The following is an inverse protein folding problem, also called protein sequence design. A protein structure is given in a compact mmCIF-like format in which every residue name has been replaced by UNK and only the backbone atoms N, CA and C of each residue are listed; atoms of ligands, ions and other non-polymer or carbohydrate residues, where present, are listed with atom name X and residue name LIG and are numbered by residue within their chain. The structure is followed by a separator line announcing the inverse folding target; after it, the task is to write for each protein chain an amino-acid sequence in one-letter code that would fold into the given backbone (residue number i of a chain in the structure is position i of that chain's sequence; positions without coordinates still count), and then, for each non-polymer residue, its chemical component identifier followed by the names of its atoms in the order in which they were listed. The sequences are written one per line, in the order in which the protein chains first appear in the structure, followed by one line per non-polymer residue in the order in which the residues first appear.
data_IF_851824881433
#
_entry.id   IF_851824881433
#
_cell.length_a   1.000
_cell.length_b   1.000
_cell.length_c   1.000
_cell.angle_alpha   90.00
_cell.angle_beta   90.00
_cell.angle_gamma   90.00
#
_symmetry.space_group_name_H-M   'P 1'
#
loop_
_entity.id
_entity.type
_entity.pdbx_description
1 polymer ?
#
# COMPACT_ATOMS: atom_id res chain seq x y z
N UNK A 1 -22.40 39.71 -44.97
CA UNK A 1 -22.15 38.70 -44.50
C UNK A 1 -21.22 38.40 -43.20
N UNK A 2 -21.47 38.28 -42.24
CA UNK A 2 -20.94 38.16 -40.79
C UNK A 2 -20.15 36.59 -40.42
N UNK A 3 -19.21 36.69 -40.57
CA UNK A 3 -18.60 35.15 -40.40
C UNK A 3 -18.38 35.27 -38.51
N UNK A 4 -19.16 34.28 -37.83
CA UNK A 4 -19.02 33.64 -36.69
C UNK A 4 -17.99 33.00 -36.67
N UNK A 5 -16.59 33.09 -36.15
CA UNK A 5 -15.73 32.39 -35.93
C UNK A 5 -16.85 31.61 -34.26
N UNK A 6 -16.29 29.86 -34.57
CA UNK A 6 -16.40 29.23 -33.14
C UNK A 6 -15.26 28.91 -32.96
N UNK A 7 -14.88 30.21 -31.77
CA UNK A 7 -13.52 29.76 -31.01
C UNK A 7 -13.71 28.19 -30.28
N UNK A 8 -13.58 27.28 -30.97
CA UNK A 8 -13.75 25.74 -30.32
C UNK A 8 -13.00 26.18 -28.96
N UNK A 9 -13.15 25.93 -27.84
CA UNK A 9 -12.86 25.87 -27.07
C UNK A 9 -12.32 24.36 -26.69
N UNK A 10 -10.94 24.20 -26.71
CA UNK A 10 -10.67 22.82 -26.37
C UNK A 10 -10.67 22.88 -24.80
N UNK A 11 -11.18 21.79 -24.34
CA UNK A 11 -10.83 21.60 -22.76
C UNK A 11 -10.18 20.87 -22.34
N UNK A 12 -9.04 21.86 -22.25
CA UNK A 12 -7.89 21.40 -21.47
C UNK A 12 -7.77 20.01 -20.67
N UNK A 13 -7.02 18.84 -21.06
CA UNK A 13 -7.25 17.98 -20.26
C UNK A 13 -6.68 17.89 -18.55
N UNK A 14 -7.21 17.40 -17.81
CA UNK A 14 -6.73 17.77 -16.26
C UNK A 14 -5.54 16.61 -16.30
N UNK A 15 -4.75 17.52 -15.43
CA UNK A 15 -3.40 16.79 -14.97
C UNK A 15 -3.77 16.01 -13.35
N UNK A 16 -3.17 15.10 -13.79
CA UNK A 16 -3.78 13.81 -12.07
C UNK A 16 -2.24 13.41 -11.81
N UNK A 17 -1.52 13.69 -10.68
CA UNK A 17 -0.36 13.06 -10.06
C UNK A 17 -1.03 11.93 -9.27
N UNK A 18 -0.52 10.32 -9.77
CA UNK A 18 -0.84 9.27 -8.68
C UNK A 18 0.40 8.79 -7.95
N UNK A 19 0.32 8.52 -6.98
CA UNK A 19 1.81 8.11 -6.27
C UNK A 19 1.90 6.60 -6.09
N UNK A 20 2.79 6.20 -6.31
CA UNK A 20 2.64 4.73 -5.94
C UNK A 20 3.46 3.90 -5.71
N UNK A 21 3.64 3.03 -4.70
CA UNK A 21 4.95 1.92 -4.30
C UNK A 21 5.21 0.69 -5.01
N UNK A 22 5.63 -0.57 -4.61
CA UNK A 22 6.44 -1.20 -5.41
C UNK A 22 6.21 -2.71 -5.11
N UNK A 23 5.06 -2.76 -4.71
CA UNK A 23 3.97 -4.16 -3.67
C UNK A 23 3.84 -4.56 -5.53
N UNK A 24 3.68 -6.09 -5.77
CA UNK A 24 2.93 -6.79 -6.87
C UNK A 24 2.14 -7.10 -6.92
N UNK A 25 1.39 -6.25 -7.66
CA UNK A 25 -0.75 -6.58 -7.44
C UNK A 25 -0.82 -6.97 -9.00
N UNK A 26 -1.99 -7.30 -9.34
CA UNK A 26 -2.61 -7.64 -10.67
C UNK A 26 -3.32 -6.62 -11.07
N UNK A 27 -3.29 -5.35 -10.40
CA UNK A 27 -4.03 -3.82 -11.00
C UNK A 27 -3.17 -3.14 -11.23
N UNK A 28 -1.89 -3.18 -11.58
CA UNK A 28 -0.88 -2.21 -11.54
C UNK A 28 -0.48 -2.93 -13.10
N UNK A 29 -0.75 -4.29 -13.69
CA UNK A 29 -1.03 -3.96 -15.44
C UNK A 29 -1.67 -2.80 -15.84
N UNK A 30 -2.63 -2.62 -15.63
CA UNK A 30 -3.56 -0.99 -15.80
C UNK A 30 -2.77 0.23 -15.90
N UNK A 31 -1.71 0.32 -14.56
CA UNK A 31 -0.83 1.32 -14.69
C UNK A 31 0.17 1.37 -15.47
N UNK A 32 1.06 -0.36 -16.46
CA UNK A 32 1.79 -0.20 -17.07
C UNK A 32 1.36 0.13 -18.18
N UNK A 33 -0.49 -0.03 -18.63
CA UNK A 33 -0.65 -0.07 -19.74
C UNK A 33 -1.72 0.99 -20.34
N UNK A 34 -1.86 2.20 -19.23
CA UNK A 34 -2.03 3.45 -19.35
C UNK A 34 -3.08 3.02 -19.60
N UNK A 35 -3.83 2.22 -18.85
CA UNK A 35 -5.92 2.32 -18.97
C UNK A 35 -6.51 2.94 -18.03
N UNK A 36 -5.64 3.74 -17.17
CA UNK A 36 -6.37 5.18 -16.27
C UNK A 36 -6.74 5.85 -16.79
N UNK A 37 -5.71 6.12 -17.93
CA UNK A 37 -5.16 7.89 -19.08
C UNK A 37 -6.24 7.96 -20.19
N UNK A 38 -6.04 6.52 -20.83
CA UNK A 38 -6.72 6.29 -21.86
C UNK A 38 -8.78 6.18 -21.47
N UNK A 39 -9.11 6.17 -19.99
CA UNK A 39 -9.95 5.78 -19.92
C UNK A 39 -10.74 7.09 -19.44
N UNK A 40 -9.98 8.00 -18.42
CA UNK A 40 -10.62 8.97 -18.25
C UNK A 40 -10.12 10.27 -19.07
N UNK A 41 -9.48 10.32 -20.03
CA UNK A 41 -8.83 11.36 -20.97
C UNK A 41 -7.90 12.60 -20.05
N UNK A 42 -7.41 11.86 -18.81
CA UNK A 42 -6.70 12.95 -18.07
C UNK A 42 -5.25 12.62 -18.58
N UNK A 43 -4.75 13.94 -18.22
CA UNK A 43 -2.84 13.54 -18.20
C UNK A 43 -2.26 12.67 -16.80
N UNK A 44 -1.80 11.77 -16.86
CA UNK A 44 -1.63 11.18 -15.77
C UNK A 44 -0.30 10.93 -15.74
N UNK A 45 0.57 11.21 -14.65
CA UNK A 45 1.90 11.23 -13.78
C UNK A 45 1.88 10.27 -13.12
N UNK A 46 2.58 9.21 -13.39
CA UNK A 46 3.01 8.38 -12.04
C UNK A 46 4.64 8.47 -11.33
N UNK A 47 3.86 8.41 -10.22
CA UNK A 47 5.16 8.81 -9.03
C UNK A 47 5.24 7.47 -8.10
N UNK A 48 6.89 7.07 -8.27
CA UNK A 48 7.28 6.56 -7.24
C UNK A 48 7.49 7.16 -6.03
N UNK A 49 6.98 6.47 -5.01
CA UNK A 49 7.62 6.69 -3.20
C UNK A 49 8.08 5.20 -2.83
N UNK A 50 8.95 5.51 -1.90
CA UNK A 50 9.01 4.66 -1.16
C UNK A 50 8.36 4.44 -0.04
N UNK A 51 7.99 5.27 0.70
CA UNK A 51 6.80 4.74 1.52
C UNK A 51 5.56 5.59 1.88
N UNK A 52 4.05 4.91 2.47
CA UNK A 52 3.14 5.46 2.50
C UNK A 52 3.43 7.08 3.29
N UNK A 53 4.36 7.38 3.84
CA UNK A 53 4.01 8.54 4.97
C UNK A 53 4.52 9.69 4.19
N UNK A 54 5.60 9.39 3.37
CA UNK A 54 6.01 10.37 1.76
C UNK A 54 4.95 10.85 1.26
N UNK A 55 4.00 9.52 1.01
CA UNK A 55 2.96 9.91 -0.11
C UNK A 55 2.18 10.70 0.89
N UNK A 56 1.13 10.59 2.05
CA UNK A 56 0.48 11.29 2.60
C UNK A 56 1.32 12.80 3.05
N UNK A 57 2.48 13.38 2.77
CA UNK A 57 2.80 14.74 2.95
C UNK A 57 2.90 14.98 1.53
N UNK A 58 2.83 14.76 0.76
CA UNK A 58 2.36 15.22 -0.82
C UNK A 58 1.04 14.98 -1.06
N UNK A 59 -0.05 14.29 -0.56
CA UNK A 59 -1.43 14.56 -0.85
C UNK A 59 -1.68 15.50 0.27
N UNK A 60 -0.88 15.95 1.44
CA UNK A 60 -1.17 16.85 1.86
C UNK A 60 -0.93 18.13 1.42
N UNK A 61 0.40 18.55 0.44
CA UNK A 61 0.31 19.52 -0.35
C UNK A 61 -0.37 20.05 -1.48
N UNK A 62 -1.01 19.09 -1.90
CA UNK A 62 -1.99 19.03 -2.98
C UNK A 62 -0.23 19.00 -4.28
N UNK A 63 0.90 18.12 -4.12
CA UNK A 63 1.13 17.97 -5.44
C UNK A 63 1.23 16.60 -6.06
N UNK A 64 0.24 15.38 -4.91
CA UNK A 64 -0.59 14.43 -5.41
C UNK A 64 -2.02 14.59 -5.06
N UNK A 65 -2.78 14.06 -6.66
CA UNK A 65 -3.92 13.61 -6.08
C UNK A 65 -4.62 12.28 -5.63
N UNK A 66 -4.15 10.90 -6.27
CA UNK A 66 -4.31 10.16 -6.02
C UNK A 66 -3.29 8.99 -5.19
N UNK A 67 -3.24 8.75 -4.16
CA UNK A 67 -2.23 7.51 -3.72
C UNK A 67 -2.26 6.06 -2.77
N UNK A 68 -1.35 5.78 -3.07
CA UNK A 68 -1.79 4.38 -2.29
C UNK A 68 -1.12 4.26 -1.17
N UNK A 69 -1.83 3.96 -0.02
CA UNK A 69 -1.51 3.74 1.30
C UNK A 69 -1.75 2.79 1.67
N UNK A 70 -0.50 2.72 2.85
CA UNK A 70 -0.94 1.27 4.11
C UNK A 70 -2.31 1.67 4.66
N UNK A 71 -2.85 0.58 5.84
CA UNK A 71 -3.65 0.99 6.61
C UNK A 71 -2.73 1.84 8.02
N UNK A 72 -1.88 1.57 8.12
CA UNK A 72 -0.88 2.97 9.09
C UNK A 72 -0.81 4.34 8.80
N UNK A 73 0.05 4.36 8.14
CA UNK A 73 -0.05 5.55 7.32
C UNK A 73 -1.53 6.09 7.21
N UNK A 74 -2.39 5.84 6.73
CA UNK A 74 -3.68 6.03 6.26
C UNK A 74 -4.37 6.45 7.72
N UNK A 75 -4.01 5.74 9.01
CA UNK A 75 -5.00 6.04 10.50
C UNK A 75 -4.22 7.39 10.27
N UNK A 76 -2.63 7.27 10.54
CA UNK A 76 -2.12 8.57 10.99
C UNK A 76 -2.58 9.67 10.53
N UNK A 77 -3.01 9.85 8.82
CA UNK A 77 -3.34 10.89 8.30
C UNK A 77 -4.94 11.48 8.07
N UNK A 78 -5.55 10.17 8.51
CA UNK A 78 -6.75 10.37 9.21
C UNK A 78 -7.45 11.01 10.60
N UNK A 79 -6.24 10.68 11.43
CA UNK A 79 -6.17 11.09 12.71
C UNK A 79 -5.30 12.97 12.68
N UNK A 80 -4.99 13.31 11.88
CA UNK A 80 -4.38 14.25 11.87
C UNK A 80 -5.17 15.38 10.55
N UNK A 81 -6.24 14.81 10.05
CA UNK A 81 -7.18 15.27 9.48
C UNK A 81 -7.00 15.36 8.04
N UNK A 82 -6.13 15.07 7.22
CA UNK A 82 -5.52 15.05 6.00
C UNK A 82 -6.32 14.97 5.44
N UNK A 83 -6.76 15.86 4.49
CA UNK A 83 -8.61 15.98 3.56
C UNK A 83 -8.24 15.00 2.47
N UNK A 84 -8.44 14.04 3.04
CA UNK A 84 -7.86 12.79 1.59
C UNK A 84 -9.35 11.54 1.97
N UNK A 85 -9.38 11.04 1.36
CA UNK A 85 -10.91 9.71 1.40
C UNK A 85 -10.32 8.32 0.74
N UNK A 86 -10.29 7.36 1.61
CA UNK A 86 -10.30 5.79 1.25
C UNK A 86 -11.33 6.08 -0.02
N UNK A 87 -11.43 5.57 -1.80
CA UNK A 87 -12.27 5.21 -2.55
C UNK A 87 -11.95 3.67 -3.13
N UNK A 88 -10.88 2.98 -2.88
CA UNK A 88 -10.49 1.62 -3.31
C UNK A 88 -9.60 0.85 -2.07
N UNK A 89 -9.83 -0.10 -2.02
CA UNK A 89 -8.96 -1.26 -1.70
C UNK A 89 -7.85 -1.97 -2.55
N UNK A 90 -6.88 -1.79 -2.32
CA UNK A 90 -5.61 -2.03 -3.21
C UNK A 90 -5.28 -3.67 -3.08
N UNK A 91 -5.46 -3.97 -1.60
CA UNK A 91 -5.10 -5.71 -1.33
C UNK A 91 -5.31 -5.75 0.58
N UNK A 92 -5.82 -6.67 0.42
CA UNK A 92 -5.53 -7.17 1.78
C UNK A 92 -3.68 -8.20 1.83
N UNK A 93 -3.54 -7.39 2.75
CA UNK A 93 -1.84 -7.98 3.12
C UNK A 93 -1.28 -9.21 3.76
N UNK A 94 -0.64 -9.98 2.97
CA UNK A 94 -0.36 -11.36 3.75
C UNK A 94 1.01 -11.89 3.92
N UNK A 95 1.71 -12.63 3.24
CA UNK A 95 3.21 -13.14 3.07
C UNK A 95 3.92 -12.24 2.25
N UNK A 96 3.94 -11.53 1.52
CA UNK A 96 4.38 -10.27 0.74
C UNK A 96 5.05 -9.37 1.29
N UNK A 97 4.99 -9.01 2.62
CA UNK A 97 5.10 -8.34 3.72
C UNK A 97 5.94 -9.46 4.81
N UNK A 98 6.80 -9.47 5.15
CA UNK A 98 7.30 -10.43 6.26
C UNK A 98 8.24 -9.79 7.03
N UNK A 99 8.90 -9.76 8.19
CA UNK A 99 10.49 -10.22 8.89
C UNK A 99 10.74 -11.04 8.52
N UNK A 100 12.27 -10.24 7.99
CA UNK A 100 13.57 -11.31 7.50
C UNK A 100 14.56 -11.15 8.30
N UNK A 101 15.03 -12.23 8.89
CA UNK A 101 16.19 -12.12 10.40
C UNK A 101 17.28 -13.17 9.76
N UNK A 102 18.56 -12.72 9.86
CA UNK A 102 19.63 -13.22 9.71
C UNK A 102 19.51 -15.07 10.47
N UNK A 103 19.92 -15.89 9.39
CA UNK A 103 19.96 -17.31 10.11
C UNK A 103 20.08 -17.66 11.32
N UNK A 104 21.02 -17.17 12.07
CA UNK A 104 21.51 -17.43 13.35
C UNK A 104 20.10 -16.91 14.67
N UNK A 105 19.02 -16.16 14.29
CA UNK A 105 17.70 -15.17 14.82
C UNK A 105 16.77 -16.74 14.22
N UNK A 106 16.63 -17.77 15.62
CA UNK A 106 15.45 -18.98 15.49
C UNK A 106 14.19 -18.69 15.89
N UNK A 107 14.06 -17.93 17.13
CA UNK A 107 13.05 -17.71 17.47
C UNK A 107 12.84 -16.33 18.10
N UNK A 108 11.72 -16.34 18.52
CA UNK A 108 11.38 -14.49 18.68
C UNK A 108 11.53 -14.09 19.71
N UNK A 109 12.76 -14.75 21.17
CA UNK A 109 13.37 -14.51 22.07
C UNK A 109 14.69 -13.81 21.57
N UNK A 110 15.40 -14.59 20.10
CA UNK A 110 16.34 -14.16 20.09
C UNK A 110 16.76 -12.88 19.22
N UNK A 111 15.69 -12.20 18.81
CA UNK A 111 15.49 -10.36 18.64
C UNK A 111 15.55 -9.37 19.70
N UNK A 112 15.84 -9.90 21.02
CA UNK A 112 15.98 -9.00 22.19
C UNK A 112 17.51 -8.18 22.04
N UNK A 113 18.05 -7.24 21.77
CA UNK A 113 19.07 -6.83 21.83
C UNK A 113 19.47 -6.53 20.17
N UNK A 114 18.71 -7.21 19.23
CA UNK A 114 18.88 -6.89 18.08
C UNK A 114 18.60 -5.80 17.02
N UNK A 115 19.18 -5.58 15.77
CA UNK A 115 18.84 -4.56 15.40
C UNK A 115 17.70 -4.67 14.37
N UNK A 116 16.65 -4.43 14.04
CA UNK A 116 15.72 -4.76 13.44
C UNK A 116 14.97 -3.23 12.72
N UNK A 117 15.20 -3.16 11.44
CA UNK A 117 14.78 -2.03 11.01
C UNK A 117 13.03 -1.97 9.89
N UNK A 118 12.45 -1.17 10.12
CA UNK A 118 10.84 -0.75 9.52
C UNK A 118 11.24 0.50 8.98
N UNK A 119 10.54 0.37 8.16
CA UNK A 119 10.09 2.19 7.51
C UNK A 119 8.78 2.34 8.61
N UNK A 120 9.30 3.84 9.65
CA UNK A 120 8.44 4.23 10.69
C UNK A 120 6.59 4.53 9.89
N UNK A 121 5.99 4.25 11.23
CA UNK A 121 4.74 4.14 10.86
C UNK A 121 3.83 3.76 9.47
N UNK A 122 4.82 2.77 8.51
CA UNK A 122 4.46 1.82 7.82
C UNK A 122 3.52 0.64 8.29
N UNK A 123 2.76 -0.11 7.34
CA UNK A 123 2.11 -1.49 7.70
C UNK A 123 3.12 -2.39 8.20
N UNK A 124 4.15 -2.39 7.59
CA UNK A 124 5.79 -3.22 8.19
C UNK A 124 5.45 -2.91 9.83
N UNK A 125 6.10 -1.79 9.96
CA UNK A 125 6.15 -1.31 10.97
C UNK A 125 4.74 -1.62 12.27
N UNK A 126 3.78 -1.42 12.12
CA UNK A 126 2.21 -1.59 12.79
C UNK A 126 2.93 -3.32 13.07
N UNK A 127 3.40 -4.16 11.91
CA UNK A 127 3.28 -5.31 12.37
C UNK A 127 4.21 -6.37 12.73
N UNK A 128 5.35 -5.70 12.84
CA UNK A 128 6.39 -5.78 14.12
C UNK A 128 5.94 -5.25 15.25
N UNK A 129 5.17 -4.48 15.54
CA UNK A 129 4.85 -4.02 16.82
C UNK A 129 4.09 -4.92 17.27
N UNK A 130 2.99 -5.25 16.74
CA UNK A 130 2.25 -5.85 16.77
C UNK A 130 2.29 -7.95 16.92
N UNK A 131 3.54 -8.26 16.46
CA UNK A 131 4.40 -9.39 16.20
C UNK A 131 4.93 -9.04 17.84
N UNK A 132 5.44 -8.09 18.00
CA UNK A 132 6.41 -8.73 19.43
C UNK A 132 5.19 -8.10 20.68
N UNK A 133 4.17 -7.72 20.57
CA UNK A 133 3.04 -7.86 21.47
C UNK A 133 2.91 -9.46 22.19
N UNK A 134 2.20 -10.01 20.77
CA UNK A 134 2.06 -11.29 20.63
C UNK A 134 3.28 -12.46 21.45
N UNK A 135 4.21 -12.24 20.95
CA UNK A 135 5.46 -12.88 21.60
C UNK A 135 5.94 -12.38 22.88
N UNK A 136 5.08 -11.33 23.58
CA UNK A 136 5.50 -10.43 24.92
C UNK A 136 6.78 -10.01 25.01
N UNK A 137 7.37 -9.73 23.92
CA UNK A 137 8.54 -8.80 23.80
C UNK A 137 8.18 -7.40 23.83
N UNK A 138 8.79 -6.62 25.21
CA UNK A 138 8.84 -5.23 24.54
C UNK A 138 9.64 -4.38 24.02
N UNK A 139 9.18 -3.56 23.35
CA UNK A 139 9.62 -2.78 21.50
C UNK A 139 10.73 -2.52 22.21
N UNK A 140 11.16 -1.82 23.41
CA UNK A 140 12.69 -1.41 23.66
C UNK A 140 13.09 -2.36 24.23
N UNK A 141 13.17 -3.53 24.22
CA UNK A 141 14.22 -5.18 23.89
C UNK A 141 14.64 -5.08 22.63
N UNK A 142 14.13 -4.55 21.57
CA UNK A 142 14.58 -4.38 20.64
C UNK A 142 14.93 -3.26 20.01
N UNK A 143 16.54 -3.14 19.32
CA UNK A 143 16.96 -1.87 18.46
C UNK A 143 15.62 -1.81 17.22
N UNK A 144 14.45 -1.11 17.20
CA UNK A 144 13.77 -0.69 16.11
C UNK A 144 14.75 0.57 15.68
N UNK A 145 14.98 0.54 14.09
CA UNK A 145 15.83 1.54 13.35
C UNK A 145 14.57 1.58 12.25
N UNK A 146 14.53 3.40 11.91
CA UNK A 146 13.42 3.79 10.93
C UNK A 146 14.66 3.76 9.60
N UNK A 147 14.53 2.96 8.46
CA UNK A 147 15.25 3.12 7.31
C UNK A 147 14.03 2.61 6.48
N UNK A 148 14.16 3.55 5.30
CA UNK A 148 13.01 3.62 3.71
C UNK A 148 13.47 2.30 2.99
N UNK A 149 13.06 1.26 2.48
CA UNK A 149 13.48 -0.08 1.92
C UNK A 149 14.84 0.35 1.17
N UNK A 150 15.03 0.84 -0.11
CA UNK A 150 16.39 1.24 -0.26
C UNK A 150 17.37 1.07 0.76
N UNK A 151 17.40 1.91 1.96
CA UNK A 151 18.55 1.72 2.79
C UNK A 151 18.40 0.50 3.78
N UNK A 152 17.37 0.05 3.81
CA UNK A 152 17.44 -1.44 4.80
C UNK A 152 18.22 -2.28 3.49
N UNK A 153 17.70 -2.48 2.39
CA UNK A 153 18.97 -3.17 1.64
C UNK A 153 20.52 -2.86 1.19
N UNK A 154 20.52 -1.64 1.33
CA UNK A 154 22.22 -1.31 2.23
C UNK A 154 22.28 -1.40 3.47
N UNK A 155 21.83 -1.60 4.20
CA UNK A 155 22.06 -1.84 6.15
C UNK A 155 22.64 -3.17 5.87
N UNK A 156 21.42 -4.32 5.20
CA UNK A 156 21.61 -5.57 5.15
C UNK A 156 22.91 -5.96 4.46
N UNK A 157 23.08 -5.17 3.69
CA UNK A 157 24.29 -5.66 2.94
C UNK A 157 25.76 -5.61 3.18
N UNK A 158 25.63 -4.32 3.75
CA UNK A 158 26.40 -3.85 5.11
C UNK A 158 26.83 -4.57 6.12
N UNK A 159 25.87 -5.50 7.11
CA UNK A 159 25.33 -6.22 7.43
C UNK A 159 25.66 -5.83 8.99
N UNK A 160 25.14 -4.16 9.00
CA UNK A 160 24.46 -3.01 9.60
C UNK A 160 23.28 -2.89 10.73
N UNK A 161 22.27 -4.09 9.86
CA UNK A 161 20.89 -4.42 10.37
C UNK A 161 21.10 -6.00 10.75
N UNK A 162 20.61 -6.97 11.95
CA UNK A 162 20.33 -8.21 12.17
C UNK A 162 18.76 -8.78 11.61
N UNK A 163 17.95 -7.61 10.98
CA UNK A 163 16.63 -8.22 10.28
C UNK A 163 16.09 -6.90 10.08
N UNK A 164 14.66 -6.74 9.19
CA UNK A 164 14.00 -5.93 8.64
C UNK A 164 12.59 -6.90 8.50
N UNK A 165 11.53 -5.62 8.47
CA UNK A 165 9.97 -6.13 8.11
C UNK A 165 9.64 -5.35 7.57
N UNK A 166 9.64 -5.58 6.05
CA UNK A 166 9.60 -4.96 4.68
C UNK A 166 9.21 -5.55 3.41
N UNK A 167 8.83 -5.16 2.47
CA UNK A 167 7.97 -5.72 1.08
C UNK A 167 8.88 -5.29 0.36
N UNK A 168 8.13 -5.97 -0.80
CA UNK A 168 9.01 -6.28 -2.05
C UNK A 168 9.91 -4.54 -2.76
N UNK A 169 10.77 -4.67 -3.42
CA UNK A 169 12.15 -5.12 -3.42
C UNK A 169 13.21 -6.26 -3.00
N UNK A 170 12.56 -5.21 -0.82
CA UNK A 170 13.41 -5.40 -0.28
C UNK A 170 13.82 -7.06 0.01
N UNK A 171 12.09 -7.01 0.60
CA UNK A 171 11.90 -8.34 1.34
C UNK A 171 12.93 -9.57 0.77
N UNK A 172 12.62 -9.40 -0.74
CA UNK A 172 13.07 -10.38 -1.83
C UNK A 172 14.89 -10.50 -1.92
N UNK A 173 15.40 -9.77 -1.56
CA UNK A 173 16.60 -9.28 -1.08
C UNK A 173 17.33 -9.88 0.00
N UNK A 174 16.52 -9.66 0.95
CA UNK A 174 16.91 -10.15 2.07
C UNK A 174 16.58 -11.25 2.25
N UNK A 175 15.55 -11.85 1.96
CA UNK A 175 15.57 -13.80 2.00
C UNK A 175 16.47 -14.10 0.74
N UNK A 176 17.29 -13.84 0.25
CA UNK A 176 18.72 -14.57 -0.59
C UNK A 176 19.33 -15.09 0.57
N UNK A 177 19.85 -14.33 1.38
CA UNK A 177 20.39 -14.65 2.58
C UNK A 177 19.96 -14.84 3.80
N UNK A 178 18.74 -14.24 4.29
CA UNK A 178 17.82 -14.51 5.52
C UNK A 178 17.06 -15.69 5.54
N UNK A 179 15.73 -15.51 6.49
CA UNK A 179 14.76 -16.40 7.10
C UNK A 179 13.95 -15.70 7.45
N UNK A 180 12.35 -15.72 6.79
CA UNK A 180 11.18 -15.50 7.28
C UNK A 180 11.06 -15.59 9.04
N UNK A 181 11.00 -15.02 9.59
CA UNK A 181 10.30 -15.48 10.96
C UNK A 181 9.23 -15.37 11.26
N UNK A 182 8.86 -14.25 10.63
CA UNK A 182 6.49 -14.33 10.48
C UNK A 182 6.26 -13.19 9.08
N UNK A 183 4.88 -13.03 8.48
CA UNK A 183 4.82 -12.50 7.93
C UNK A 183 3.40 -12.11 8.31
N UNK A 184 2.86 -10.97 7.41
CA UNK A 184 1.71 -10.22 7.50
C UNK A 184 0.14 -11.10 7.49
N UNK A 185 0.35 -12.49 7.15
CA UNK A 185 -0.48 -13.73 7.10
C UNK A 185 -0.69 -13.87 8.68
N UNK A 186 0.43 -14.48 9.22
CA UNK A 186 0.35 -14.62 10.25
C UNK A 186 -0.14 -13.41 11.68
N UNK A 187 0.61 -12.59 11.33
CA UNK A 187 0.43 -11.14 12.15
C UNK A 187 -1.39 -10.96 12.44
N UNK A 188 -2.02 -11.29 11.13
CA UNK A 188 -3.37 -11.11 11.01
C UNK A 188 -4.11 -12.07 11.37
N UNK A 189 -3.84 -13.34 11.54
CA UNK A 189 -3.95 -13.97 12.20
C UNK A 189 -4.26 -14.14 13.76
N UNK A 190 -2.97 -13.46 14.35
CA UNK A 190 -2.77 -12.82 15.72
C UNK A 190 -3.70 -11.85 15.76
N UNK A 191 -4.55 -11.18 14.98
CA UNK A 191 -5.27 -10.42 15.55
C UNK A 191 -5.55 -8.89 14.86
N UNK A 192 -4.12 -8.91 14.20
CA UNK A 192 -3.94 -7.61 13.46
C UNK A 192 -3.34 -7.53 12.23
N UNK A 193 -4.55 -7.55 11.52
CA UNK A 193 -4.59 -7.53 9.95
C UNK A 193 -4.15 -6.27 8.89
N UNK A 194 -3.72 -5.74 8.22
CA UNK A 194 -3.12 -4.80 7.30
C UNK A 194 -3.46 -5.46 5.91
N UNK A 195 -3.81 -3.42 5.45
CA UNK A 195 -4.12 -3.85 4.04
C UNK A 195 -3.42 -2.24 3.50
N UNK A 196 -3.73 -2.56 1.85
CA UNK A 196 -3.25 -1.48 1.69
C UNK A 196 -4.75 -0.78 0.69
N UNK A 197 -4.40 0.78 0.81
CA UNK A 197 -5.59 1.37 0.33
C UNK A 197 -4.97 2.29 -1.03
N UNK A 198 -6.21 3.12 -1.95
CA UNK A 198 -6.52 4.02 -2.90
C UNK A 198 -6.96 5.03 -2.19
N UNK A 199 -6.20 6.60 -1.90
CA UNK A 199 -6.64 7.74 -1.56
C UNK A 199 -7.04 8.78 -2.65
N UNK A 200 -8.14 9.55 -2.60
CA UNK A 200 -7.73 10.56 -3.51
C UNK A 200 -7.87 11.78 -2.57
N UNK A 201 -7.63 13.11 -2.92
CA UNK A 201 -8.08 14.13 -2.35
C UNK A 201 -9.50 14.52 -2.46
N UNK A 202 -10.20 14.95 -1.19
CA UNK A 202 -11.20 14.97 -1.30
C UNK A 202 -11.82 15.83 -2.07
N UNK A 203 -10.99 17.89 -2.32
CA UNK A 203 -11.26 18.58 -3.38
C UNK A 203 -11.14 17.94 -5.10
N UNK A 204 -10.28 17.20 -4.89
CA UNK A 204 -9.82 16.86 -6.66
C UNK A 204 -11.21 15.21 -6.78
N UNK A 205 -11.52 14.86 -5.64
CA UNK A 205 -12.96 13.72 -5.82
C UNK A 205 -14.06 14.69 -6.09
N UNK A 206 -14.32 16.12 -5.77
CA UNK A 206 -15.45 16.70 -5.71
C UNK A 206 -15.64 17.23 -6.97
N UNK A 207 -14.05 18.06 -7.78
CA UNK A 207 -14.31 18.73 -8.90
C UNK A 207 -14.03 17.31 -9.99
N UNK A 208 -13.96 16.45 -9.82
CA UNK A 208 -13.51 15.77 -10.69
C UNK A 208 -14.11 14.10 -10.68
N UNK A 209 -15.23 13.99 -10.22
CA UNK A 209 -15.62 12.42 -9.59
C UNK A 209 -15.37 11.32 -11.06
N UNK A 210 -15.76 11.60 -11.93
CA UNK A 210 -15.56 10.84 -12.98
C UNK A 210 -14.35 9.99 -13.26
N UNK A 211 -13.09 10.97 -12.85
CA UNK A 211 -12.27 10.80 -13.17
C UNK A 211 -11.62 9.87 -12.23
N UNK A 212 -11.69 10.06 -11.06
CA UNK A 212 -12.13 9.01 -9.64
C UNK A 212 -12.37 7.66 -10.08
N UNK A 213 -13.73 7.56 -10.59
CA UNK A 213 -14.61 6.23 -11.19
C UNK A 213 -13.69 5.90 -11.98
N UNK A 214 -13.42 6.05 -13.12
CA UNK A 214 -12.58 5.99 -14.25
C UNK A 214 -11.24 5.15 -13.66
N UNK A 215 -10.83 5.95 -12.63
CA UNK A 215 -9.18 4.97 -11.54
C UNK A 215 -9.88 3.59 -10.89
N UNK A 216 -11.01 3.76 -10.45
CA UNK A 216 -11.22 2.75 -9.69
C UNK A 216 -11.83 1.31 -10.67
N UNK A 217 -12.80 1.70 -11.56
CA UNK A 217 -12.35 0.92 -12.61
C UNK A 217 -11.95 0.11 -13.39
N UNK A 218 -10.49 1.17 -13.84
CA UNK A 218 -9.33 0.78 -13.87
C UNK A 218 -8.98 -0.86 -13.36
N UNK A 219 -8.39 -0.21 -12.06
CA UNK A 219 -8.10 -1.09 -10.95
C UNK A 219 -8.54 -2.35 -10.97
N UNK A 220 -10.03 -2.28 -10.81
CA UNK A 220 -11.10 -3.62 -10.32
C UNK A 220 -10.89 -4.49 -11.58
N UNK A 221 -11.35 -3.53 -12.77
CA UNK A 221 -10.86 -4.44 -14.14
C UNK A 221 -9.87 -5.18 -14.32
N UNK A 222 -8.63 -4.60 -14.12
CA UNK A 222 -7.33 -5.25 -14.41
C UNK A 222 -7.40 -6.62 -13.61
N UNK A 223 -7.77 -6.26 -12.19
CA UNK A 223 -7.64 -7.84 -11.29
C UNK A 223 -8.40 -9.11 -11.51
N UNK A 224 -9.50 -8.31 -11.95
CA UNK A 224 -11.11 -9.53 -12.33
C UNK A 224 -10.47 -11.01 -12.52
N UNK A 225 -9.71 -10.71 -13.76
CA UNK A 225 -8.88 -12.38 -14.86
C UNK A 225 -7.91 -12.72 -13.86
N UNK A 226 -6.94 -12.33 -12.92
CA UNK A 226 -6.20 -12.91 -11.60
C UNK A 226 -7.19 -13.59 -10.38
N UNK A 227 -8.37 -12.72 -10.16
CA UNK A 227 -9.13 -13.22 -8.98
C UNK A 227 -9.86 -14.67 -9.77
N UNK A 228 -10.74 -14.12 -11.06
CA UNK A 228 -11.01 -15.45 -11.88
C UNK A 228 -10.12 -16.61 -11.59
N UNK A 229 -9.04 -16.64 -12.19
CA UNK A 229 -8.46 -17.53 -12.46
C UNK A 229 -6.70 -17.33 -11.93
N UNK A 230 -5.67 -17.27 -10.98
CA UNK A 230 -4.89 -16.87 -10.67
C UNK A 230 -3.64 -17.88 -11.95
N UNK A 231 -4.06 -18.91 -11.38
CA UNK A 231 -2.75 -20.07 -11.99
C UNK A 231 -2.82 -19.55 -13.45
N UNK A 232 -3.99 -19.17 -14.30
CA UNK A 232 -3.93 -18.87 -15.70
C UNK A 232 -3.31 -17.58 -16.20
N UNK A 233 -3.03 -16.73 -14.98
CA UNK A 233 -3.33 -15.31 -15.13
C UNK A 233 -1.47 -15.30 -14.43
N UNK A 234 -1.07 -16.01 -14.23
CA UNK A 234 0.60 -15.74 -13.40
C UNK A 234 1.55 -16.58 -14.76
N UNK A 235 0.33 -17.41 -15.26
CA UNK A 235 1.20 -17.97 -16.82
C UNK A 235 1.56 -17.18 -17.79
N UNK A 236 0.85 -16.05 -17.61
CA UNK A 236 1.11 -15.15 -18.82
C UNK A 236 2.53 -14.07 -18.48
N UNK A 237 3.66 -14.57 -20.27
CA UNK A 237 4.93 -13.68 -19.62
C UNK A 237 4.58 -12.00 -19.33
N UNK A 238 3.70 -11.59 -20.33
CA UNK A 238 3.40 -9.90 -20.19
C UNK A 238 3.04 -9.36 -18.48
N UNK A 239 2.22 -10.41 -18.04
CA UNK A 239 1.57 -9.87 -16.59
C UNK A 239 3.13 -10.00 -16.02
N UNK A 240 3.81 -11.18 -15.72
CA UNK A 240 4.81 -11.21 -14.86
C UNK A 240 5.92 -10.10 -15.11
N UNK A 241 6.13 -9.76 -16.58
CA UNK A 241 7.52 -8.63 -17.22
C UNK A 241 6.37 -7.07 -16.69
N UNK A 242 5.34 -6.82 -17.15
CA UNK A 242 4.46 -5.26 -16.27
C UNK A 242 4.75 -5.62 -15.09
N UNK A 243 4.48 -6.56 -13.83
CA UNK A 243 4.97 -6.02 -12.18
C UNK A 243 6.21 -6.28 -11.82
N UNK A 244 6.67 -7.22 -12.50
CA UNK A 244 9.10 -7.08 -12.51
C UNK A 244 8.85 -5.67 -12.69
N UNK A 245 8.66 -4.97 -14.09
CA UNK A 245 9.20 -3.68 -13.97
C UNK A 245 8.77 -2.73 -13.02
N UNK A 246 7.41 -2.54 -12.49
CA UNK A 246 6.95 -1.85 -11.13
C UNK A 246 7.55 -2.09 -10.17
N UNK A 247 7.55 -3.30 -9.54
CA UNK A 247 7.91 -3.56 -8.37
C UNK A 247 9.43 -3.79 -8.21
N UNK A 248 10.24 -3.71 -9.26
CA UNK A 248 12.17 -3.97 -9.19
C UNK A 248 12.56 -5.33 -9.06
N UNK A 249 11.47 -6.59 -8.95
CA UNK A 249 11.59 -7.67 -8.54
C UNK A 249 11.81 -8.55 -9.91
N UNK A 250 12.40 -9.70 -9.91
CA UNK A 250 12.57 -10.86 -11.02
C UNK A 250 11.56 -11.25 -11.28
N UNK A 251 11.11 -11.20 -12.61
CA UNK A 251 10.21 -12.53 -13.16
C UNK A 251 9.61 -13.43 -12.46
N UNK A 252 10.58 -14.12 -12.01
CA UNK A 252 10.25 -15.46 -11.40
C UNK A 252 9.59 -15.12 -9.74
N UNK A 253 10.03 -13.82 -9.24
CA UNK A 253 9.82 -13.86 -8.11
C UNK A 253 8.03 -13.03 -7.99
N UNK A 254 7.59 -12.70 -8.73
CA UNK A 254 6.44 -11.84 -8.93
C UNK A 254 5.40 -12.89 -8.69
N UNK A 255 4.77 -14.36 -8.97
CA UNK A 255 4.07 -15.06 -8.78
C UNK A 255 3.60 -15.56 -6.88
N UNK A 256 5.25 -15.55 -6.59
CA UNK A 256 5.41 -15.57 -4.89
C UNK A 256 4.37 -14.27 -4.43
N UNK A 257 4.75 -12.93 -5.01
CA UNK A 257 4.49 -11.96 -4.57
C UNK A 257 3.10 -11.41 -4.34
N UNK A 258 2.37 -11.72 -5.60
CA UNK A 258 1.26 -11.84 -6.46
C UNK A 258 0.50 -12.83 -5.46
N UNK A 259 0.11 -14.03 -5.34
CA UNK A 259 -0.52 -14.62 -4.25
C UNK A 259 -0.33 -14.44 -3.09
N UNK A 260 0.34 -13.70 -1.99
CA UNK A 260 0.79 -13.33 -0.73
C UNK A 260 -0.08 -12.24 -0.54
N UNK A 261 -0.96 -11.85 -1.22
CA UNK A 261 -2.26 -10.90 -1.03
C UNK A 261 -3.31 -10.93 -1.31
N UNK A 262 -4.62 -10.88 -1.30
CA UNK A 262 -5.81 -10.84 -1.57
C UNK A 262 -6.32 -9.85 -2.28
N UNK A 263 -6.81 -9.64 -3.15
CA UNK A 263 -7.85 -9.24 -3.74
C UNK A 263 -9.00 -9.17 -4.43
N UNK A 264 -9.69 -7.69 -4.27
CA UNK A 264 -11.83 -7.90 -3.82
C UNK A 264 -12.02 -7.73 -5.38
N UNK A 265 -13.43 -8.44 -5.66
CA UNK A 265 -14.10 -7.87 -6.72
C UNK A 265 -14.77 -6.79 -6.78
N UNK A 266 -15.36 -5.94 -7.41
CA UNK A 266 -16.12 -5.33 -7.19
C UNK A 266 -17.55 -5.14 -6.21
N UNK A 267 -18.00 -6.45 -6.10
CA UNK A 267 -19.20 -6.29 -5.09
C UNK A 267 -17.92 -6.33 -3.61
N UNK A 268 -17.22 -7.05 -3.73
CA UNK A 268 -16.22 -7.23 -2.03
C UNK A 268 -15.58 -5.91 -1.61
N UNK A 269 -14.99 -5.19 -3.19
CA UNK A 269 -14.79 -3.61 -2.35
C UNK A 269 -16.10 -2.57 -1.84
N UNK A 270 -17.67 -2.78 -2.41
CA UNK A 270 -17.90 -1.83 -1.85
C UNK A 270 -18.51 -2.38 -0.37
N UNK A 271 -18.57 -3.56 -0.17
CA UNK A 271 -18.91 -3.94 1.13
C UNK A 271 -17.78 -3.81 2.23
N UNK A 272 -16.36 -3.65 2.01
CA UNK A 272 -15.36 -3.21 2.88
C UNK A 272 -15.32 -2.24 3.01
N UNK A 273 -15.79 -1.08 2.17
CA UNK A 273 -16.10 0.62 1.67
C UNK A 273 -16.88 0.63 2.76
N UNK A 274 -17.85 -0.22 3.08
CA UNK A 274 -19.14 0.17 4.05
C UNK A 274 -19.03 -0.21 5.55
N UNK A 275 -18.08 0.26 6.34
CA UNK A 275 -18.01 -0.36 7.47
C UNK A 275 -17.08 -1.00 7.77
N UNK A 276 -16.03 -2.02 7.66
CA UNK A 276 -14.90 -2.63 7.80
C UNK A 276 -13.68 -1.90 7.73
N UNK A 277 -13.73 -1.28 6.44
CA UNK A 277 -12.33 -0.09 6.47
C UNK A 277 -12.40 1.05 7.23
N UNK A 278 -13.36 1.74 7.87
CA UNK A 278 -13.73 2.42 9.34
C UNK A 278 -13.45 1.72 10.08
N UNK A 279 -13.81 1.01 10.49
CA UNK A 279 -13.02 -0.47 11.56
C UNK A 279 -11.58 -0.55 11.64
N UNK A 280 -11.43 -0.95 10.21
CA UNK A 280 -9.93 -1.09 10.19
C UNK A 280 -9.06 -0.02 10.50
N UNK A 281 -9.33 1.59 10.72
CA UNK A 281 -8.47 2.26 10.97
C UNK A 281 -8.98 3.29 12.26
N UNK A 282 -10.14 2.44 12.61
CA UNK A 282 -10.02 3.10 14.23
C UNK A 282 -9.57 1.99 15.00
N UNK A 283 -9.08 0.36 14.59
CA UNK A 283 -7.98 -0.25 15.52
C UNK A 283 -7.13 -0.23 15.00
N UNK A 284 -6.40 0.41 13.93
CA UNK A 284 -5.24 0.38 13.58
C UNK A 284 -4.80 1.97 14.38
N UNK A 285 -5.31 3.17 14.57
CA UNK A 285 -5.38 4.22 15.41
C UNK A 285 -5.04 3.90 16.76
N UNK A 286 -6.14 3.02 17.16
CA UNK A 286 -6.10 2.80 18.82
C UNK A 286 -4.83 1.91 19.16
N UNK A 287 -4.43 0.90 18.63
CA UNK A 287 -2.78 0.58 18.36
C UNK A 287 -1.95 1.65 18.45
N UNK A 288 -2.10 2.11 17.33
CA UNK A 288 -0.72 2.98 17.39
C UNK A 288 -0.61 4.25 18.68
N UNK A 289 -1.81 4.73 19.00
CA UNK A 289 -1.74 5.53 19.99
C UNK A 289 -1.43 4.76 21.50
N UNK A 290 -1.60 3.22 21.72
CA UNK A 290 -1.16 2.75 22.67
C UNK A 290 0.66 2.38 22.66
N UNK A 291 0.55 2.16 21.41
CA UNK A 291 2.30 1.99 20.98
C UNK A 291 3.16 3.56 21.16
N UNK A 292 2.21 4.54 21.58
CA UNK A 292 2.99 5.98 21.88
C UNK A 292 3.31 6.52 20.03
N UNK A 293 2.83 5.99 19.45
CA UNK A 293 3.20 6.42 17.83
C UNK A 293 2.37 8.05 17.91
N UNK A 294 1.18 7.73 18.35
CA UNK A 294 0.20 9.36 17.74
C UNK A 294 -0.23 9.58 19.32
N UNK A 295 -0.53 10.74 19.03
CA UNK A 295 -1.10 11.40 20.79
C UNK A 295 -2.49 11.02 20.74
N UNK A 296 -3.30 10.69 19.66
CA UNK A 296 -4.65 10.56 19.76
C UNK A 296 -4.99 9.54 18.56
N UNK A 297 -6.67 8.81 19.20
CA UNK A 297 -7.25 8.11 18.34
C UNK A 297 -8.71 8.54 18.27
N UNK A 298 -9.63 8.70 16.90
CA UNK A 298 -10.79 8.72 17.04
C UNK A 298 -11.18 7.79 17.47
N UNK A 299 -13.15 7.61 17.18
CA UNK A 299 -13.74 6.51 17.50
C UNK A 299 -14.96 6.28 16.11
N UNK A 300 -14.64 7.44 15.50
CA UNK A 300 -15.03 7.09 14.18
C UNK A 300 -14.62 8.10 12.91
N UNK A 301 -13.72 7.36 12.02
CA UNK A 301 -13.44 7.57 10.18
C UNK A 301 -14.24 7.51 9.15
N UNK A 302 -15.34 7.16 9.43
CA UNK A 302 -16.44 7.08 8.02
C UNK A 302 -16.47 8.25 7.13
N UNK A 303 -16.02 8.97 7.88
CA UNK A 303 -15.91 11.11 6.95
C UNK A 303 -14.37 10.55 5.66
N UNK A 304 -13.51 9.60 6.15
CA UNK A 304 -12.07 9.17 5.33
C UNK A 304 -12.23 7.73 4.39
N UNK A 305 -13.78 7.70 4.19
CA UNK A 305 -13.79 6.42 3.45
C UNK A 305 -15.25 6.56 2.38
N UNK A 306 -15.61 5.82 1.60
CA UNK A 306 -16.27 6.46 0.47
C UNK A 306 -16.49 5.42 -0.47
N UNK A 307 -18.13 4.95 -1.16
CA UNK A 307 -18.42 3.37 -1.65
C UNK A 307 -18.53 4.21 -3.06
N UNK A 308 -18.89 5.34 -3.19
CA UNK A 308 -19.61 6.37 -4.29
C UNK A 308 -19.11 5.69 -5.66
N UNK A 309 -17.36 5.32 -5.46
CA UNK A 309 -16.69 5.36 -7.01
C UNK A 309 -16.58 3.84 -7.51
N UNK A 310 -16.89 3.20 -6.53
CA UNK A 310 -17.21 1.21 -6.89
C UNK A 310 -18.72 0.98 -6.93
N UNK A 311 -19.48 2.04 -6.89
CA UNK A 311 -21.07 1.53 -7.34
C UNK A 311 -21.30 1.82 -8.97
#
# INVERSE_FOLDING_TARGET
LAALAFAAFQAQAVNVTVAYQTSAEPAKVAQADNTFAKASGATVDWRKFDSGSSIVRALASGDVQIGNLGSSPLAVAATQQVPIEVFLLASKLGNSEALVVKKDITKPEDLIGKRIAVPFISTTHYSLLSALKHWGIKPGQVQIINLQPPAIIAAWQRGDIDGAYVWAPAVNELEKEGKVLTDSAQVGQWGAPTLDVWVVRKDFAEQHPEIVKAFAKSAIDAQQPYIANPEAWLKQPENLSKLSRLSGVPEADVPVLVKGNTYLTAAQQAQELNGPVNQAIIDTAKFLKEQGKVPAAGTDYSQFVTDRFVK
#
